data_IF_066702371112
#
_entry.id   IF_066702371112
#
_cell.length_a   1.000
_cell.length_b   1.000
_cell.length_c   1.000
_cell.angle_alpha   90.00
_cell.angle_beta   90.00
_cell.angle_gamma   90.00
#
_symmetry.space_group_name_H-M   'P 1'
#
loop_
_entity.id
_entity.type
_entity.pdbx_description
1 polymer ?
#
# COMPACT_ATOMS: atom_id res chain seq x y z
N UNK A 1 -13.42 15.09 22.36
CA UNK A 1 -11.87 15.03 23.05
C UNK A 1 -11.60 16.07 22.88
N UNK A 2 -10.86 17.37 23.75
CA UNK A 2 -10.36 18.27 23.25
C UNK A 2 -9.10 18.29 22.57
N UNK A 3 -8.44 17.13 21.68
CA UNK A 3 -7.12 17.04 20.91
C UNK A 3 -7.45 15.96 20.37
N UNK A 4 -8.35 15.36 19.82
CA UNK A 4 -8.87 14.37 18.84
C UNK A 4 -9.15 15.04 17.61
N UNK A 5 -7.88 14.82 16.34
CA UNK A 5 -8.62 15.73 14.76
C UNK A 5 -9.06 14.53 14.35
N UNK A 6 -8.59 13.33 14.02
CA UNK A 6 -9.32 12.26 12.88
C UNK A 6 -9.01 10.62 13.61
N UNK A 7 -9.60 9.79 12.88
CA UNK A 7 -9.35 8.71 12.70
C UNK A 7 -7.87 7.93 11.72
N UNK A 8 -6.69 7.47 12.63
CA UNK A 8 -5.47 7.35 11.57
C UNK A 8 -6.05 6.20 10.22
N UNK A 9 -7.05 6.08 10.31
CA UNK A 9 -6.96 4.80 9.57
C UNK A 9 -7.45 5.13 7.84
N UNK A 10 -8.02 6.80 7.76
CA UNK A 10 -7.88 7.41 6.25
C UNK A 10 -7.56 8.77 6.72
N UNK A 11 -6.27 9.16 6.08
CA UNK A 11 -5.45 10.67 5.84
C UNK A 11 -5.73 11.02 5.04
N UNK A 12 -5.68 12.60 4.79
CA UNK A 12 -5.32 13.50 3.62
C UNK A 12 -4.12 13.49 4.02
N UNK A 13 -3.36 13.06 2.06
CA UNK A 13 -2.12 13.08 2.14
C UNK A 13 -1.93 13.76 0.50
N UNK A 14 -0.57 14.38 0.33
CA UNK A 14 -0.25 14.55 -0.78
C UNK A 14 0.57 13.87 -1.39
N UNK A 15 -0.29 13.29 -3.03
CA UNK A 15 0.32 12.64 -3.74
C UNK A 15 1.86 12.96 -4.27
N UNK A 16 2.58 11.74 -3.46
CA UNK A 16 3.79 11.93 -4.03
C UNK A 16 4.28 11.69 -5.48
N UNK A 17 3.38 11.15 -6.64
CA UNK A 17 3.23 10.65 -7.74
C UNK A 17 2.14 10.67 -8.20
N UNK A 18 1.42 10.85 -9.52
CA UNK A 18 0.30 10.60 -10.24
C UNK A 18 0.02 9.35 -9.91
N UNK A 19 -1.01 8.78 -8.80
CA UNK A 19 -1.82 7.65 -8.46
C UNK A 19 -3.07 7.99 -8.56
N UNK A 20 -3.96 6.43 -9.44
CA UNK A 20 -5.37 5.98 -9.62
C UNK A 20 -5.61 5.72 -8.03
N UNK A 21 -7.07 5.65 -8.18
CA UNK A 21 -7.50 4.92 -7.25
C UNK A 21 -7.41 3.52 -7.39
N UNK A 22 -7.07 2.99 -5.75
CA UNK A 22 -7.00 1.68 -5.33
C UNK A 22 -5.60 1.54 -5.64
N UNK A 23 -4.66 2.13 -6.24
CA UNK A 23 -3.01 2.75 -6.34
C UNK A 23 -2.60 2.55 -4.87
N UNK A 24 -1.91 1.72 -4.33
CA UNK A 24 -0.80 2.46 -3.29
C UNK A 24 0.18 3.60 -3.73
N UNK A 25 0.31 4.62 -2.24
CA UNK A 25 1.00 5.46 -2.07
C UNK A 25 1.64 5.83 -1.08
N UNK A 26 3.25 5.86 -0.64
CA UNK A 26 3.93 5.91 0.09
C UNK A 26 4.51 7.76 0.29
N UNK A 27 4.20 8.03 1.65
CA UNK A 27 4.13 9.65 1.89
C UNK A 27 5.17 9.37 3.22
N UNK A 28 6.66 9.49 2.84
CA UNK A 28 7.77 9.37 3.52
C UNK A 28 7.45 7.56 4.29
N UNK A 29 7.20 7.43 6.01
CA UNK A 29 6.81 6.04 6.54
C UNK A 29 5.58 6.06 6.38
N UNK A 30 4.25 6.60 5.95
CA UNK A 30 2.97 6.35 5.59
C UNK A 30 2.85 5.82 4.32
N UNK A 31 2.61 4.47 4.30
CA UNK A 31 2.00 3.59 3.14
C UNK A 31 0.41 3.70 3.11
N UNK A 32 -0.62 3.94 2.27
CA UNK A 32 -1.79 4.40 2.41
C UNK A 32 -2.32 3.67 0.91
N UNK A 33 -3.60 3.37 0.77
CA UNK A 33 -4.53 3.26 -0.66
C UNK A 33 -4.89 4.53 -1.02
N UNK A 34 -5.19 4.95 -1.98
CA UNK A 34 -5.47 5.94 -2.35
C UNK A 34 -7.35 5.81 -2.86
N UNK A 35 -8.37 6.52 -2.33
CA UNK A 35 -9.47 6.23 -2.10
C UNK A 35 -9.78 7.18 -3.75
N UNK A 36 -9.29 7.97 -4.25
CA UNK A 36 -9.24 8.56 -5.56
C UNK A 36 -8.13 8.30 -6.57
N UNK A 37 -8.20 9.11 -7.61
CA UNK A 37 -7.34 9.22 -8.60
C UNK A 37 -6.55 10.93 -8.15
N UNK A 38 -5.21 10.89 -8.00
CA UNK A 38 -4.60 12.35 -7.94
C UNK A 38 -3.52 12.11 -8.62
N UNK A 39 -3.15 13.51 -9.10
CA UNK A 39 -1.80 14.10 -9.72
C UNK A 39 -0.90 14.40 -8.90
N UNK A 40 0.21 14.80 -9.17
CA UNK A 40 1.71 14.78 -7.71
C UNK A 40 1.60 16.16 -7.52
N UNK A 41 1.40 16.37 -6.05
CA UNK A 41 1.41 17.22 -5.40
C UNK A 41 -0.38 17.39 -5.09
N UNK A 42 -1.53 16.94 -5.26
CA UNK A 42 -2.69 17.07 -5.00
C UNK A 42 -2.65 16.40 -3.96
N UNK A 43 -3.96 16.98 -3.02
CA UNK A 43 -4.12 16.03 -2.16
C UNK A 43 -5.26 15.12 -2.26
N UNK A 44 -5.01 13.91 -1.54
CA UNK A 44 -5.89 12.39 -1.92
C UNK A 44 -5.98 11.82 -0.52
N UNK A 45 -7.52 11.09 -0.12
CA UNK A 45 -8.00 10.05 1.09
C UNK A 45 -6.86 9.11 0.42
N UNK A 46 -5.92 8.81 1.80
CA UNK A 46 -5.30 7.56 1.42
C UNK A 46 -5.66 6.80 2.86
N UNK A 47 -6.19 5.80 2.62
CA UNK A 47 -6.53 4.23 3.25
C UNK A 47 -5.33 3.45 3.91
N UNK A 48 -4.93 3.77 4.86
CA UNK A 48 -4.16 3.39 5.59
C UNK A 48 -3.93 1.33 6.89
N UNK A 49 -5.22 1.16 6.78
CA UNK A 49 -5.67 -0.11 7.14
C UNK A 49 -7.26 -0.84 6.61
N UNK A 50 -6.63 -2.35 6.19
CA UNK A 50 -8.03 -3.35 5.89
C UNK A 50 -6.96 -4.03 4.74
N UNK A 51 -7.95 -4.34 4.18
CA UNK A 51 -7.49 -5.23 3.01
C UNK A 51 -7.32 -5.25 1.62
N UNK A 52 -6.36 -4.65 0.57
CA UNK A 52 -6.37 -4.12 -0.72
C UNK A 52 -5.94 -5.38 -1.43
N UNK A 53 -6.51 -5.49 -2.68
CA UNK A 53 -5.77 -5.70 -3.67
C UNK A 53 -4.65 -4.80 -4.57
N UNK A 54 -3.35 -5.50 -4.40
CA UNK A 54 -2.42 -4.56 -5.35
C UNK A 54 -1.49 -4.79 -5.86
N UNK A 55 -0.57 -4.13 -6.90
CA UNK A 55 0.05 -4.68 -8.31
C UNK A 55 1.76 -5.83 -7.85
N UNK A 56 1.69 -6.66 -8.13
CA UNK A 56 3.08 -7.17 -7.86
C UNK A 56 3.55 -7.61 -9.42
N UNK A 57 5.25 -7.95 -9.20
CA UNK A 57 5.65 -8.61 -10.24
C UNK A 57 5.11 -9.61 -10.51
N UNK A 58 5.07 -10.10 -12.10
CA UNK A 58 3.94 -11.57 -12.22
C UNK A 58 4.26 -12.61 -12.10
N UNK A 59 5.51 -13.01 -11.84
CA UNK A 59 6.88 -13.77 -11.53
C UNK A 59 6.71 -14.30 -10.31
N UNK A 60 6.51 -13.14 -9.34
CA UNK A 60 6.39 -13.18 -7.70
C UNK A 60 5.29 -14.54 -7.07
N UNK A 61 6.02 -15.43 -6.71
CA UNK A 61 4.97 -16.19 -5.79
C UNK A 61 5.15 -16.25 -4.57
N UNK A 62 3.68 -16.06 -4.06
CA UNK A 62 3.65 -15.43 -3.03
C UNK A 62 2.42 -16.40 -2.10
N UNK A 63 3.01 -16.60 -0.72
CA UNK A 63 1.99 -17.67 0.24
C UNK A 63 1.04 -16.61 0.84
N UNK A 64 0.00 -17.39 1.26
CA UNK A 64 -0.71 -16.95 2.69
C UNK A 64 0.18 -16.22 3.92
N UNK A 65 0.17 -15.04 4.96
CA UNK A 65 0.99 -15.30 5.78
C UNK A 65 2.39 -14.23 5.22
N UNK A 66 2.87 -14.40 4.40
CA UNK A 66 4.14 -13.97 4.10
C UNK A 66 4.11 -12.54 3.81
N UNK A 67 5.19 -11.71 4.48
CA UNK A 67 5.12 -10.42 5.10
C UNK A 67 5.54 -9.88 3.48
N UNK A 68 4.84 -8.71 3.41
CA UNK A 68 5.04 -7.99 1.92
C UNK A 68 5.56 -6.45 2.16
N UNK A 69 6.04 -6.25 1.57
CA UNK A 69 6.82 -5.02 1.11
C UNK A 69 6.21 -4.00 0.22
N UNK A 70 6.18 -2.49 -0.07
CA UNK A 70 6.06 -1.93 -0.88
C UNK A 70 7.73 -1.49 -1.56
N UNK A 71 7.81 -1.50 -2.94
CA UNK A 71 8.68 -1.25 -3.63
C UNK A 71 8.09 0.30 -4.34
N UNK A 72 9.01 1.17 -3.47
CA UNK A 72 8.26 2.76 -4.23
C UNK A 72 8.90 3.07 -5.26
N UNK A 73 9.60 1.90 -5.95
CA UNK A 73 10.56 2.59 -7.40
C UNK A 73 9.34 1.79 -8.79
N UNK A 74 9.54 0.20 -8.18
CA UNK A 74 8.20 -0.27 -9.05
C UNK A 74 7.15 0.08 -9.03
N UNK A 75 6.14 0.48 -7.94
CA UNK A 75 5.09 0.68 -7.33
C UNK A 75 4.45 -0.76 -6.83
N UNK A 76 5.20 -1.53 -6.55
CA UNK A 76 4.73 -2.41 -6.86
C UNK A 76 4.69 -3.75 -5.11
N UNK A 77 4.05 -4.71 -4.80
CA UNK A 77 3.95 -5.37 -3.72
C UNK A 77 5.29 -6.51 -4.23
N UNK A 78 6.25 -6.68 -3.28
CA UNK A 78 7.48 -7.76 -2.68
C UNK A 78 7.36 -8.16 -1.52
N UNK A 79 8.35 -9.50 -1.80
CA UNK A 79 8.96 -9.74 -0.40
C UNK A 79 10.28 -9.38 -0.22
N UNK A 80 10.85 -8.64 -0.36
CA UNK A 80 12.12 -8.22 -0.29
C UNK A 80 12.03 -7.06 0.72
N UNK A 81 12.70 -7.64 2.02
CA UNK A 81 12.82 -6.69 3.03
C UNK A 81 13.29 -5.40 2.76
N UNK A 82 14.66 -5.16 2.44
CA UNK A 82 15.83 -4.80 1.89
C UNK A 82 15.66 -3.65 0.95
N UNK A 83 15.56 -2.24 1.37
CA UNK A 83 15.27 -1.21 0.18
C UNK A 83 13.84 -0.78 0.33
N UNK A 84 12.91 -1.88 0.85
CA UNK A 84 11.35 -1.68 0.47
C UNK A 84 10.71 -1.63 1.81
N UNK A 85 9.55 -1.00 1.97
CA UNK A 85 8.57 -0.49 2.82
C UNK A 85 8.04 -1.59 3.68
N UNK A 86 7.39 -2.13 4.69
CA UNK A 86 6.75 -3.45 5.12
C UNK A 86 5.34 -2.58 5.26
N UNK A 87 4.48 -3.06 4.32
CA UNK A 87 3.47 -2.82 4.34
C UNK A 87 2.28 -3.36 5.02
N UNK A 88 2.62 -4.54 5.58
CA UNK A 88 1.27 -5.44 5.60
C UNK A 88 1.56 -7.45 5.69
N UNK A 89 0.70 -8.44 5.34
CA UNK A 89 0.83 -9.51 5.13
C UNK A 89 -0.42 -10.05 4.13
N UNK A 90 0.06 -10.83 3.46
CA UNK A 90 -0.88 -11.62 2.49
C UNK A 90 -1.83 -11.79 3.21
N UNK A 91 -3.08 -12.52 2.68
CA UNK A 91 -4.12 -12.77 3.06
C UNK A 91 -4.71 -13.82 2.02
N UNK A 92 -4.14 -13.94 0.67
CA UNK A 92 -4.47 -14.89 -0.40
C UNK A 92 -2.95 -15.37 -0.98
N UNK A 93 -3.12 -16.28 -1.28
CA UNK A 93 -2.01 -16.88 -2.04
C UNK A 93 -1.93 -16.56 -3.49
N UNK A 94 -0.41 -15.32 -4.38
CA UNK A 94 -1.01 -15.32 -5.27
C UNK A 94 0.33 -16.34 -6.04
N UNK A 95 0.10 -17.36 -6.80
CA UNK A 95 1.09 -18.32 -7.90
C UNK A 95 1.61 -17.65 -8.95
N UNK A 96 2.29 -17.58 -9.48
CA UNK A 96 3.86 -17.42 -11.01
C UNK A 96 2.15 -18.29 -12.01
N UNK A 97 2.34 -17.74 -12.91
CA UNK A 97 2.14 -16.31 -12.95
C UNK A 97 0.32 -15.52 -12.27
N UNK A 98 0.65 -14.31 -11.91
CA UNK A 98 -0.35 -13.74 -11.20
C UNK A 98 -0.26 -11.87 -11.07
N UNK A 99 -1.10 -11.08 -11.59
CA UNK A 99 -0.54 -9.44 -11.25
C UNK A 99 -0.94 -8.86 -10.09
N UNK A 100 -0.92 -9.58 -9.24
CA UNK A 100 -1.98 -8.65 -7.58
C UNK A 100 -2.23 -9.74 -6.67
N UNK A 101 -1.86 -9.15 -5.81
CA UNK A 101 -2.02 -10.02 -4.23
C UNK A 101 -2.60 -9.19 -3.29
N UNK A 102 -3.69 -9.65 -2.69
CA UNK A 102 -4.56 -9.46 -1.32
C UNK A 102 -3.80 -9.14 -0.36
N UNK A 103 -3.41 -8.22 0.61
CA UNK A 103 -2.53 -7.54 1.40
C UNK A 103 -3.68 -6.53 2.64
N UNK A 104 -3.29 -7.35 3.87
CA UNK A 104 -3.85 -6.86 5.01
C UNK A 104 -2.83 -5.91 5.74
N UNK A 105 -3.32 -4.71 5.18
CA UNK A 105 -2.03 -3.85 5.64
C UNK A 105 -2.30 -3.75 7.03
N UNK A 106 -0.81 -3.40 7.87
CA UNK A 106 -0.63 -3.25 9.21
C UNK A 106 -0.62 -1.84 10.04
N UNK A 107 -0.78 -0.91 9.25
CA UNK A 107 -0.74 0.21 9.70
C UNK A 107 -0.10 0.78 10.85
N UNK A 108 1.13 0.68 10.29
CA UNK A 108 2.45 0.29 11.59
C UNK A 108 3.61 1.39 10.73
N UNK A 109 4.35 1.96 11.71
CA UNK A 109 5.34 3.01 11.44
C UNK A 109 6.35 2.81 12.73
#
# INVERSE_FOLDING_TARGET
MKNYIQSGDTLTLSAPYDVTGGGGLKVGSIFAVAAADALTGAEVEGVTKGVFELPKTSALAISIGDKLYWDDAAKEVNKTATGNTLIGVAVTAAANPSATVQVRLNGSF
#
